data_IF_424078245356
#
_entry.id   IF_424078245356
#
_cell.length_a   1.000
_cell.length_b   1.000
_cell.length_c   1.000
_cell.angle_alpha   90.00
_cell.angle_beta   90.00
_cell.angle_gamma   90.00
#
_symmetry.space_group_name_H-M   'P 1'
#
loop_
_entity.id
_entity.type
_entity.pdbx_description
1 polymer ?
#
# COMPACT_ATOMS: atom_id res chain seq x y z
N UNK A 1 -31.65 -6.20 -5.46
CA UNK A 1 -30.54 -6.56 -4.91
C UNK A 1 -30.03 -7.77 -6.03
N UNK A 2 -28.88 -7.74 -6.34
CA UNK A 2 -27.93 -8.88 -6.73
C UNK A 2 -27.26 -9.21 -5.70
N UNK A 3 -27.23 -10.18 -5.08
CA UNK A 3 -26.62 -10.44 -3.93
C UNK A 3 -25.29 -11.46 -4.74
N UNK A 4 -24.51 -10.80 -5.55
CA UNK A 4 -23.21 -11.41 -6.09
C UNK A 4 -22.74 -12.64 -5.54
N UNK A 5 -23.31 -13.82 -4.95
CA UNK A 5 -23.06 -14.56 -4.23
C UNK A 5 -22.61 -15.67 -5.75
N UNK A 6 -21.37 -16.43 -5.53
CA UNK A 6 -20.36 -17.07 -6.81
C UNK A 6 -19.97 -16.14 -8.05
N UNK A 7 -19.39 -15.07 -7.78
CA UNK A 7 -18.42 -15.19 -8.75
C UNK A 7 -17.22 -15.92 -8.92
N UNK A 8 -16.87 -16.41 -10.56
CA UNK A 8 -16.33 -17.35 -10.25
C UNK A 8 -14.97 -16.36 -11.27
N UNK A 9 -14.03 -16.74 -10.25
CA UNK A 9 -12.83 -15.60 -11.28
C UNK A 9 -12.05 -17.03 -12.05
N UNK A 10 -11.54 -16.14 -12.79
CA UNK A 10 -10.24 -16.99 -13.05
C UNK A 10 -9.45 -17.48 -12.72
N UNK A 11 -8.89 -18.80 -13.07
CA UNK A 11 -7.71 -19.41 -12.48
C UNK A 11 -6.31 -19.18 -12.80
N UNK A 12 -5.71 -18.99 -11.62
CA UNK A 12 -3.99 -18.69 -12.16
C UNK A 12 -3.42 -19.30 -12.77
N UNK A 13 -2.72 -19.18 -14.08
CA UNK A 13 -1.71 -19.94 -14.83
C UNK A 13 -0.87 -20.92 -13.68
N UNK A 14 -0.91 -22.54 -13.75
CA UNK A 14 0.58 -22.91 -13.48
C UNK A 14 1.24 -22.74 -14.40
N UNK A 15 3.03 -22.81 -13.41
CA UNK A 15 3.85 -22.94 -14.09
C UNK A 15 4.76 -21.48 -14.81
N UNK A 16 3.96 -20.13 -14.67
CA UNK A 16 3.96 -18.72 -14.65
C UNK A 16 5.87 -18.30 -13.59
N UNK A 17 5.80 -18.97 -12.64
CA UNK A 17 7.24 -19.03 -11.60
C UNK A 17 7.86 -17.53 -11.39
N UNK A 18 8.71 -17.74 -11.17
CA UNK A 18 9.85 -16.51 -11.12
C UNK A 18 10.12 -15.89 -12.08
N UNK A 19 9.49 -15.02 -12.56
CA UNK A 19 9.96 -14.85 -13.99
C UNK A 19 11.87 -14.39 -13.69
N UNK A 20 12.83 -15.16 -14.42
CA UNK A 20 14.05 -15.19 -14.59
C UNK A 20 14.60 -14.33 -15.48
N UNK A 21 15.40 -13.32 -15.52
CA UNK A 21 16.26 -12.73 -16.51
C UNK A 21 15.53 -11.55 -16.46
N UNK A 22 14.53 -10.72 -15.48
CA UNK A 22 13.85 -9.44 -15.91
C UNK A 22 14.67 -8.55 -15.66
N UNK A 23 15.56 -8.48 -14.87
CA UNK A 23 16.37 -7.41 -14.76
C UNK A 23 17.60 -7.45 -15.70
N UNK A 24 17.62 -7.88 -17.05
CA UNK A 24 17.85 -7.97 -18.38
C UNK A 24 17.09 -7.05 -19.51
N UNK A 25 16.11 -7.45 -19.23
CA UNK A 25 14.97 -6.15 -20.25
C UNK A 25 15.84 -4.67 -20.28
N UNK A 26 15.89 -4.57 -21.66
CA UNK A 26 16.80 -3.23 -21.49
C UNK A 26 15.81 -2.13 -21.37
N UNK A 27 16.33 -0.91 -20.56
CA UNK A 27 15.18 0.02 -20.46
C UNK A 27 16.02 1.09 -21.64
N UNK A 28 14.48 1.67 -22.24
CA UNK A 28 14.26 2.30 -23.29
C UNK A 28 13.81 4.22 -22.70
N UNK A 29 14.28 4.75 -21.70
CA UNK A 29 13.88 5.27 -20.71
C UNK A 29 13.33 6.27 -21.70
N UNK A 30 11.71 6.65 -21.18
CA UNK A 30 10.91 7.98 -21.80
C UNK A 30 10.47 8.14 -20.20
N UNK A 31 10.91 8.87 -19.35
CA UNK A 31 10.48 9.19 -17.94
C UNK A 31 9.88 10.26 -17.86
N UNK A 32 10.41 11.22 -19.08
CA UNK A 32 9.84 12.63 -19.20
C UNK A 32 8.09 12.85 -19.07
N UNK A 33 7.83 12.05 -19.63
CA UNK A 33 6.00 11.56 -19.52
C UNK A 33 5.20 11.39 -18.56
N UNK A 34 6.19 10.40 -17.47
CA UNK A 34 5.81 9.76 -16.69
C UNK A 34 6.17 10.21 -14.94
N UNK A 35 5.65 11.09 -14.03
CA UNK A 35 6.30 11.87 -12.99
C UNK A 35 5.81 10.58 -11.75
N UNK A 36 6.19 10.34 -10.75
CA UNK A 36 5.96 10.42 -9.79
C UNK A 36 5.02 11.31 -8.74
N UNK A 37 3.89 10.51 -8.36
CA UNK A 37 2.65 11.45 -7.75
C UNK A 37 2.55 10.86 -6.31
N UNK A 38 1.71 11.22 -5.51
CA UNK A 38 1.68 11.02 -4.26
C UNK A 38 0.07 10.53 -4.17
N UNK A 39 0.13 9.40 -3.57
CA UNK A 39 -1.04 8.69 -2.49
C UNK A 39 -1.47 8.57 -1.29
N UNK A 40 -2.73 8.87 -1.75
CA UNK A 40 -3.39 9.04 0.14
C UNK A 40 -3.40 10.29 0.25
N UNK A 41 -3.61 10.80 1.64
CA UNK A 41 -3.97 12.21 1.72
C UNK A 41 -3.17 13.26 1.51
N UNK A 42 -4.19 14.42 1.20
CA UNK A 42 -3.63 15.14 0.53
C UNK A 42 -3.36 15.31 -0.99
N UNK A 43 -3.72 14.07 -1.42
CA UNK A 43 -2.98 13.85 -2.89
C UNK A 43 -4.76 13.99 -3.54
N UNK A 44 -4.55 13.88 -5.00
CA UNK A 44 -5.75 14.25 -5.56
C UNK A 44 -6.94 12.57 -5.75
N UNK A 45 -6.00 11.74 -5.94
CA UNK A 45 -6.75 10.07 -5.07
C UNK A 45 -7.02 10.19 -3.65
N UNK A 46 -6.84 10.88 -2.85
CA UNK A 46 -6.70 10.56 -1.34
C UNK A 46 -8.44 10.35 -1.41
N UNK A 47 -9.22 10.22 -1.67
CA UNK A 47 -10.42 10.21 -1.43
C UNK A 47 -11.19 8.50 -2.12
N UNK A 48 -9.83 7.89 -2.83
CA UNK A 48 -10.46 6.76 -3.34
C UNK A 48 -9.74 5.47 -3.40
N UNK A 49 -8.73 5.88 -3.31
CA UNK A 49 -7.19 4.41 -2.92
C UNK A 49 -7.08 4.76 -1.56
N UNK A 50 -7.16 3.50 -0.90
CA UNK A 50 -6.54 3.56 0.90
C UNK A 50 -5.14 3.21 0.52
N UNK A 51 -4.31 4.03 1.35
CA UNK A 51 -2.71 3.51 1.79
C UNK A 51 -2.51 3.35 3.41
N UNK A 52 -2.06 2.35 3.14
CA UNK A 52 -1.07 2.14 4.75
C UNK A 52 0.68 2.30 4.23
N UNK A 53 1.38 2.92 4.91
CA UNK A 53 2.62 3.38 4.73
C UNK A 53 3.43 2.45 5.76
N UNK A 54 3.19 1.49 5.63
CA UNK A 54 3.69 0.22 6.48
C UNK A 54 5.40 0.13 6.42
N UNK A 55 6.18 0.43 5.78
CA UNK A 55 7.64 0.67 6.26
C UNK A 55 8.04 1.90 7.10
N UNK A 56 7.25 3.05 7.08
CA UNK A 56 7.13 4.43 7.71
C UNK A 56 6.55 3.88 9.33
N UNK A 57 6.24 3.09 9.07
CA UNK A 57 5.24 2.44 10.73
C UNK A 57 3.85 3.13 11.03
N UNK A 58 3.21 4.13 9.85
CA UNK A 58 2.07 4.40 10.01
C UNK A 58 0.78 4.12 10.70
N UNK A 59 1.04 2.56 11.34
CA UNK A 59 0.28 1.79 11.55
C UNK A 59 0.52 1.06 12.86
N UNK A 60 -0.10 0.84 14.24
CA UNK A 60 0.50 -0.23 15.30
C UNK A 60 0.65 -1.56 14.70
N UNK A 61 0.24 -1.60 13.55
CA UNK A 61 -0.09 -3.62 12.92
C UNK A 61 1.30 -3.38 12.25
N UNK A 62 2.23 -2.05 11.45
CA UNK A 62 3.31 -2.44 10.79
C UNK A 62 4.47 -3.26 11.48
N UNK A 63 4.65 -4.42 11.02
CA UNK A 63 5.93 -5.20 11.25
C UNK A 63 7.19 -4.17 11.71
N UNK A 64 7.29 -3.37 11.00
CA UNK A 64 8.27 -2.20 10.69
C UNK A 64 8.45 -0.48 11.58
N UNK A 65 7.15 -0.26 12.62
CA UNK A 65 6.44 0.40 13.94
C UNK A 65 7.65 0.82 14.36
N UNK A 66 7.53 -0.59 15.52
CA UNK A 66 8.78 -0.20 16.46
C UNK A 66 10.04 -0.01 16.18
N UNK A 67 10.33 1.08 17.07
CA UNK A 67 12.10 1.42 17.32
C UNK A 67 13.09 0.50 16.46
N UNK A 68 13.38 -0.38 17.03
CA UNK A 68 14.01 -1.29 16.57
C UNK A 68 14.03 -2.07 14.78
N UNK A 69 13.17 -1.91 14.33
CA UNK A 69 12.52 -2.51 12.77
C UNK A 69 12.69 -1.29 11.97
N UNK A 70 12.99 0.13 12.17
CA UNK A 70 12.56 1.50 11.26
C UNK A 70 13.21 1.47 10.70
N UNK A 71 12.87 1.16 8.96
CA UNK A 71 13.82 1.74 8.02
C UNK A 71 14.12 2.53 7.77
N UNK A 72 15.15 2.88 7.47
CA UNK A 72 15.70 4.59 7.21
C UNK A 72 15.84 4.95 5.92
N UNK A 73 14.83 6.37 5.65
CA UNK A 73 14.63 6.74 4.42
C UNK A 73 13.02 6.34 4.19
N UNK A 74 12.41 5.55 4.77
CA UNK A 74 10.92 5.68 4.76
C UNK A 74 9.97 6.41 4.71
N UNK A 75 8.67 6.72 3.76
CA UNK A 75 8.11 7.87 3.44
C UNK A 75 7.21 7.48 4.48
N UNK A 76 6.14 8.46 4.84
CA UNK A 76 4.83 8.42 5.18
C UNK A 76 3.69 8.08 3.96
N UNK A 77 4.56 8.94 3.15
CA UNK A 77 3.53 9.05 1.59
C UNK A 77 3.98 7.72 0.97
N UNK A 78 3.03 7.36 0.36
CA UNK A 78 3.18 6.75 -1.20
C UNK A 78 3.23 7.14 -2.08
N UNK A 79 4.29 6.70 -3.46
CA UNK A 79 4.24 7.22 -4.42
C UNK A 79 4.45 6.45 -5.18
N UNK A 80 3.71 6.67 -6.53
CA UNK A 80 3.70 5.65 -7.90
C UNK A 80 3.95 6.87 -8.88
N UNK A 81 4.06 6.08 -10.70
CA UNK A 81 4.07 6.83 -11.81
C UNK A 81 2.72 7.08 -11.62
N UNK A 82 2.54 8.05 -12.52
CA UNK A 82 1.03 8.27 -12.71
C UNK A 82 0.48 7.70 -13.28
N UNK A 83 1.06 6.68 -14.51
CA UNK A 83 -0.13 5.58 -15.12
C UNK A 83 -0.43 4.33 -14.08
N UNK A 84 0.88 4.28 -12.90
CA UNK A 84 0.68 3.16 -12.58
C UNK A 84 -0.71 4.13 -10.89
N UNK A 85 -0.87 5.08 -10.62
CA UNK A 85 -1.90 5.17 -10.16
C UNK A 85 -3.22 5.53 -11.06
N UNK A 86 -3.21 5.80 -12.00
CA UNK A 86 -4.11 5.33 -12.79
C UNK A 86 -4.26 3.89 -12.84
N UNK A 87 -4.04 3.38 -12.87
CA UNK A 87 -4.47 1.86 -13.01
C UNK A 87 -5.15 1.45 -12.13
N UNK A 88 -4.32 1.42 -10.98
CA UNK A 88 -4.90 1.51 -9.48
C UNK A 88 -6.15 1.95 -9.12
N UNK A 89 -6.43 3.24 -9.62
CA UNK A 89 -8.06 3.54 -9.79
C UNK A 89 -8.79 2.81 -10.63
N UNK A 90 -8.32 2.38 -11.75
CA UNK A 90 -9.46 1.37 -12.48
C UNK A 90 -9.40 0.44 -11.84
N UNK A 91 -8.44 -0.68 -11.04
CA UNK A 91 -8.68 -1.81 -10.24
C UNK A 91 -9.87 -1.51 -9.13
N UNK A 92 -9.43 -0.07 -8.35
CA UNK A 92 -10.52 -0.16 -7.45
C UNK A 92 -11.72 0.12 -7.83
N UNK A 93 -12.46 0.71 -9.17
CA UNK A 93 -13.64 1.02 -9.77
C UNK A 93 -14.06 -0.44 -10.16
N UNK A 94 -13.29 -1.29 -10.78
CA UNK A 94 -13.92 -2.49 -11.10
C UNK A 94 -14.50 -3.82 -9.78
N UNK A 95 -13.88 -2.85 -8.34
CA UNK A 95 -14.25 -4.25 -7.00
C UNK A 95 -15.92 -3.50 -6.97
N UNK A 96 -16.33 -5.02 -6.46
CA UNK A 96 -17.69 -4.96 -6.34
C UNK A 96 -17.87 -3.68 -4.77
N UNK A 97 -18.70 -3.31 -4.35
CA UNK A 97 -19.46 -2.41 -3.05
C UNK A 97 -18.93 -3.25 -2.14
N UNK A 98 -18.11 -2.14 -1.38
CA UNK A 98 -17.64 -2.58 -0.30
C UNK A 98 -16.60 -3.75 -0.24
N UNK A 99 -15.82 -3.23 -1.42
CA UNK A 99 -14.14 -4.00 -1.72
C UNK A 99 -13.75 -3.14 -1.75
N UNK A 100 -12.12 -3.06 -1.23
CA UNK A 100 -11.28 -1.59 -1.82
C UNK A 100 -9.78 -1.65 -1.83
N UNK A 101 -9.26 -1.21 -2.47
CA UNK A 101 -8.03 -1.40 -2.88
C UNK A 101 -6.91 -0.88 -1.62
N UNK A 102 -6.13 -1.76 -0.59
CA UNK A 102 -5.81 -1.09 -0.29
C UNK A 102 -4.17 -1.45 -0.98
N UNK A 103 -3.01 -0.12 -0.82
CA UNK A 103 -2.18 -0.04 -1.26
C UNK A 103 -0.88 -0.05 -0.42
N UNK A 104 -0.24 -0.96 0.32
CA UNK A 104 0.72 -1.25 1.14
C UNK A 104 1.98 -0.79 0.51
N UNK A 105 3.10 -0.60 -0.79
CA UNK A 105 3.82 -0.37 -1.01
C UNK A 105 4.20 0.06 -2.46
N UNK A 106 4.80 0.94 -2.73
CA UNK A 106 5.01 1.55 -4.50
C UNK A 106 6.31 1.94 -4.76
N UNK A 107 6.50 3.04 -4.71
CA UNK A 107 7.86 3.83 -5.18
C UNK A 107 9.11 3.56 -3.68
N UNK A 108 10.08 3.03 -3.96
CA UNK A 108 10.62 3.00 -2.41
C UNK A 108 12.28 3.29 -3.10
N UNK A 109 12.79 4.64 -2.48
CA UNK A 109 14.26 4.91 -2.47
C UNK A 109 14.90 3.53 -2.23
N UNK A 110 16.07 4.14 -2.94
CA UNK A 110 17.44 2.92 -2.65
C UNK A 110 17.85 2.88 -1.54
N UNK A 111 17.99 4.04 -0.31
CA UNK A 111 17.70 3.71 0.77
C UNK A 111 16.98 2.78 1.64
N UNK A 112 15.52 2.81 1.31
CA UNK A 112 14.33 2.15 1.93
C UNK A 112 14.84 0.31 1.64
N UNK A 113 15.43 0.46 0.11
CA UNK A 113 15.37 -1.21 -0.50
C UNK A 113 16.83 -1.53 0.57
N UNK A 114 18.25 -0.59 0.26
CA UNK A 114 18.96 -1.06 1.68
C UNK A 114 19.05 -1.55 2.71
N UNK A 115 18.01 -0.91 3.99
CA UNK A 115 17.36 -0.82 4.90
C UNK A 115 16.69 -2.14 4.53
N UNK A 116 15.77 -2.39 3.88
CA UNK A 116 14.73 -3.44 4.06
C UNK A 116 15.66 -4.94 3.69
N UNK A 117 16.86 -4.64 2.65
CA UNK A 117 17.47 -6.09 2.82
C UNK A 117 18.29 -6.22 3.60
N UNK A 118 19.24 -5.15 4.20
CA UNK A 118 19.55 -4.86 5.89
C UNK A 118 19.22 -6.07 6.76
N UNK A 119 17.54 -5.63 7.41
CA UNK A 119 16.64 -6.21 7.77
C UNK A 119 16.62 -7.51 7.90
N UNK A 120 16.23 -7.97 6.33
CA UNK A 120 15.61 -8.95 6.22
C UNK A 120 16.97 -10.39 6.36
N UNK A 121 18.20 -9.72 5.76
CA UNK A 121 19.53 -10.18 6.10
C UNK A 121 19.72 -10.56 7.31
N UNK A 122 19.62 -9.73 9.06
CA UNK A 122 19.54 -9.63 10.03
C UNK A 122 19.03 -10.49 10.72
N UNK A 123 17.47 -10.57 9.94
CA UNK A 123 16.54 -11.77 10.52
C UNK A 123 17.09 -13.51 9.98
N UNK A 124 17.57 -13.43 9.00
CA UNK A 124 17.91 -14.47 8.15
C UNK A 124 19.22 -15.16 9.35
N UNK A 125 20.24 -14.33 9.49
CA UNK A 125 21.07 -14.91 10.21
C UNK A 125 20.84 -15.11 11.63
N UNK A 126 19.96 -14.18 12.32
CA UNK A 126 19.72 -14.71 13.75
C UNK A 126 18.40 -16.07 14.03
N UNK A 127 18.20 -15.95 12.66
CA UNK A 127 17.67 -17.61 12.38
C UNK A 127 17.95 -18.48 12.65
N UNK A 128 19.36 -18.42 11.57
CA UNK A 128 20.57 -19.37 10.76
C UNK A 128 22.16 -18.91 10.84
N UNK A 129 22.21 -18.57 12.19
CA UNK A 129 23.31 -18.20 12.75
C UNK A 129 24.99 -18.67 11.77
N UNK A 130 24.90 -20.20 11.68
CA UNK A 130 25.90 -20.84 11.34
C UNK A 130 25.81 -20.41 9.52
N UNK A 131 24.43 -20.31 8.65
CA UNK A 131 24.41 -20.18 7.49
C UNK A 131 25.96 -19.28 6.81
N UNK A 132 26.55 -19.66 5.83
CA UNK A 132 27.42 -19.22 5.40
C UNK A 132 27.27 -17.46 4.15
N UNK A 133 27.68 -16.89 3.70
CA UNK A 133 27.39 -15.65 3.39
C UNK A 133 26.60 -15.56 2.18
N UNK A 134 27.52 -16.65 1.39
CA UNK A 134 26.83 -17.02 0.10
C UNK A 134 24.90 -17.56 -0.08
N UNK A 135 24.82 -18.19 0.97
CA UNK A 135 23.66 -18.95 0.90
C UNK A 135 23.00 -18.01 1.81
N UNK A 136 23.28 -17.02 2.37
CA UNK A 136 22.38 -16.13 3.36
C UNK A 136 22.08 -14.82 2.17
N UNK A 137 22.76 -14.63 1.50
CA UNK A 137 22.26 -13.88 0.26
C UNK A 137 21.37 -14.54 -0.52
N UNK A 138 21.77 -15.71 -1.15
CA UNK A 138 20.58 -16.11 -2.01
C UNK A 138 19.13 -16.57 -1.08
N UNK A 139 19.14 -16.76 0.10
CA UNK A 139 18.28 -16.90 1.09
C UNK A 139 17.12 -15.16 1.12
N UNK A 140 17.93 -14.63 1.52
CA UNK A 140 17.76 -12.82 1.73
C UNK A 140 16.75 -12.87 0.22
N UNK A 141 17.65 -12.78 -0.98
CA UNK A 141 17.21 -12.56 -2.31
C UNK A 141 15.24 -13.37 -2.62
N UNK A 142 15.32 -14.35 -1.70
CA UNK A 142 13.93 -14.92 -1.75
C UNK A 142 12.81 -14.14 -1.19
N UNK A 143 13.23 -12.91 -0.31
CA UNK A 143 12.40 -12.54 0.52
C UNK A 143 12.01 -10.82 0.22
N UNK A 144 13.79 -10.46 -0.45
CA UNK A 144 13.65 -9.07 -1.05
C UNK A 144 14.57 -9.15 -2.03
N UNK A 145 14.12 -7.96 -3.28
CA UNK A 145 15.68 -7.88 -4.13
C UNK A 145 16.61 -7.02 -3.74
N UNK A 146 17.59 -7.39 -4.40
CA UNK A 146 18.98 -6.63 -3.95
C UNK A 146 18.65 -5.17 -4.27
N UNK A 147 19.25 -3.94 -3.46
CA UNK A 147 19.50 -2.74 -3.49
C UNK A 147 20.60 -2.40 -4.72
N UNK A 148 19.91 -1.85 -5.68
CA UNK A 148 20.78 -1.54 -6.92
C UNK A 148 21.19 0.05 -7.07
N UNK A 149 22.11 0.57 -7.67
CA UNK A 149 22.79 1.84 -8.03
C UNK A 149 22.35 1.62 -9.89
N UNK A 150 22.34 0.46 -10.33
CA UNK A 150 22.73 0.35 -11.88
C UNK A 150 21.74 0.81 -12.20
N UNK A 151 21.59 1.72 -13.34
CA UNK A 151 19.98 2.49 -14.16
C UNK A 151 19.58 1.42 -14.78
N UNK A 152 20.51 0.26 -15.28
CA UNK A 152 19.84 -0.34 -16.30
C UNK A 152 19.18 -2.01 -15.52
N UNK A 153 19.35 -2.07 -13.98
CA UNK A 153 18.92 -2.70 -13.01
C UNK A 153 17.95 -2.25 -11.85
N UNK A 154 17.77 -1.21 -12.07
CA UNK A 154 16.96 -0.99 -10.90
C UNK A 154 16.06 -1.84 -9.85
N UNK A 155 15.99 -1.82 -8.81
CA UNK A 155 15.12 -2.87 -8.30
C UNK A 155 13.90 -2.20 -8.73
N UNK A 156 13.25 -3.06 -8.65
CA UNK A 156 11.20 -3.26 -8.87
C UNK A 156 10.60 -1.93 -8.66
N UNK A 157 10.60 -2.02 -7.03
CA UNK A 157 10.06 -0.60 -6.52
C UNK A 157 10.44 0.78 -6.94
N UNK A 158 11.95 0.96 -6.77
CA UNK A 158 12.45 2.19 -7.34
C UNK A 158 12.11 2.69 -8.45
N UNK A 159 11.75 2.19 -9.36
CA UNK A 159 11.16 2.43 -10.96
C UNK A 159 10.08 3.27 -10.31
N UNK A 160 9.05 3.46 -9.37
CA UNK A 160 7.88 3.42 -8.91
C UNK A 160 6.75 2.84 -10.04
N UNK A 161 6.98 2.02 -10.83
CA UNK A 161 6.62 1.07 -11.34
C UNK A 161 5.54 -0.48 -10.91
N UNK A 162 6.31 -0.59 -9.65
CA UNK A 162 5.66 -1.91 -8.63
C UNK A 162 4.70 -1.40 -7.30
N UNK A 163 3.92 -1.98 -7.62
CA UNK A 163 2.75 -1.82 -6.18
C UNK A 163 2.85 -3.35 -5.41
N UNK A 164 2.35 -2.98 -4.41
CA UNK A 164 2.04 -4.23 -3.35
C UNK A 164 0.66 -3.80 -2.71
N UNK A 165 -0.16 -4.50 -2.90
CA UNK A 165 -1.58 -4.42 -2.32
C UNK A 165 -2.78 -5.53 -2.03
N UNK A 166 -3.73 -5.30 -1.48
CA UNK A 166 -4.59 -6.16 -1.22
C UNK A 166 -5.88 -5.58 -1.26
N UNK A 167 -6.86 -6.56 -1.07
CA UNK A 167 -8.41 -6.17 -1.15
C UNK A 167 -9.03 -6.25 0.30
N UNK A 168 -9.56 -5.56 0.50
CA UNK A 168 -9.73 -4.93 1.69
C UNK A 168 -11.57 -5.45 1.84
N UNK A 169 -12.41 -5.70 2.72
CA UNK A 169 -13.81 -5.41 2.55
C UNK A 169 -13.96 -4.81 3.83
N UNK A 170 -15.25 -3.47 3.76
CA UNK A 170 -15.68 -2.51 4.64
C UNK A 170 -17.02 -3.48 4.93
N UNK A 171 -17.78 -3.04 6.09
CA UNK A 171 -19.14 -3.24 6.37
C UNK A 171 -20.40 -2.39 5.90
N UNK A 172 -21.14 -2.36 5.70
CA UNK A 172 -22.22 -1.61 4.79
C UNK A 172 -22.39 -0.43 5.65
N UNK A 173 -22.88 -0.04 7.13
CA UNK A 173 -22.75 1.05 7.58
C UNK A 173 -21.45 2.17 7.26
N UNK A 174 -20.40 1.42 7.72
CA UNK A 174 -19.08 2.46 7.49
C UNK A 174 -18.73 2.46 5.79
N UNK A 175 -19.32 1.32 4.99
CA UNK A 175 -19.33 2.47 3.09
C UNK A 175 -20.71 3.41 2.93
N UNK A 176 -21.07 2.90 3.74
CA UNK A 176 -22.03 4.21 3.93
C UNK A 176 -21.70 5.37 4.42
N UNK A 177 -20.86 5.36 5.39
CA UNK A 177 -20.45 6.53 6.15
C UNK A 177 -19.67 7.13 5.09
N UNK A 178 -18.29 6.45 4.19
CA UNK A 178 -16.91 6.64 3.69
C UNK A 178 -17.69 7.52 2.17
N UNK A 179 -18.91 7.21 1.88
CA UNK A 179 -19.58 7.68 0.68
C UNK A 179 -20.04 9.14 0.77
N UNK A 180 -20.42 9.36 2.07
CA UNK A 180 -21.02 10.71 2.58
C UNK A 180 -19.62 11.82 2.79
N UNK A 181 -18.65 11.10 3.39
CA UNK A 181 -17.22 11.80 3.15
C UNK A 181 -17.07 11.86 1.82
N UNK A 182 -16.70 10.94 0.93
CA UNK A 182 -16.49 11.32 -0.68
C UNK A 182 -17.41 12.39 -0.89
N UNK A 183 -18.65 12.38 -0.62
CA UNK A 183 -19.59 13.54 -1.42
C UNK A 183 -19.38 15.01 -1.07
N UNK A 184 -18.69 14.96 0.51
CA UNK A 184 -18.04 16.52 0.77
C UNK A 184 -17.11 16.94 0.37
N UNK A 185 -16.05 15.91 -0.38
CA UNK A 185 -14.89 15.96 -0.98
C UNK A 185 -14.98 16.46 -2.15
N UNK A 186 -15.70 16.33 -2.83
CA UNK A 186 -15.94 17.13 -4.18
C UNK A 186 -16.23 18.21 -4.13
N UNK A 187 -16.70 19.09 -2.98
CA UNK A 187 -16.64 20.15 -3.23
C UNK A 187 -15.16 21.12 -3.14
N UNK A 188 -14.63 21.87 -3.99
CA UNK A 188 -13.98 22.68 -4.48
C UNK A 188 -13.74 24.02 -3.87
N UNK A 189 -14.96 24.34 -2.81
CA UNK A 189 -14.58 25.32 -1.88
C UNK A 189 -14.65 24.86 -0.53
N UNK A 190 -14.22 23.83 -0.29
CA UNK A 190 -14.02 23.32 1.19
C UNK A 190 -13.23 23.70 1.48
N UNK A 191 -13.11 24.29 2.92
CA UNK A 191 -11.60 24.89 3.63
C UNK A 191 -10.68 23.99 3.45
N UNK A 192 -9.38 23.90 3.46
CA UNK A 192 -7.79 23.14 3.17
C UNK A 192 -8.33 22.18 4.47
N UNK A 193 -8.33 22.91 5.62
CA UNK A 193 -8.93 21.85 6.85
C UNK A 193 -9.53 20.98 7.29
N UNK A 194 -10.77 21.17 7.09
CA UNK A 194 -12.12 20.49 6.66
C UNK A 194 -11.51 19.41 6.00
N UNK A 195 -11.04 19.79 4.64
CA UNK A 195 -10.48 18.78 3.38
C UNK A 195 -9.69 17.68 4.12
N UNK A 196 -8.71 18.24 5.15
CA UNK A 196 -7.46 17.53 6.07
C UNK A 196 -8.38 16.34 6.71
N UNK A 197 -9.40 17.13 7.42
CA UNK A 197 -10.58 16.21 8.71
C UNK A 197 -11.17 15.18 8.02
N UNK A 198 -11.69 15.21 7.07
CA UNK A 198 -12.54 14.69 6.13
C UNK A 198 -11.48 13.44 5.65
N UNK A 199 -10.29 13.45 5.15
CA UNK A 199 -9.01 12.98 4.56
C UNK A 199 -9.01 12.00 5.90
N UNK A 200 -8.74 12.50 6.81
CA UNK A 200 -8.23 11.81 7.84
C UNK A 200 -9.32 10.88 8.37
N UNK A 201 -10.35 11.09 8.60
CA UNK A 201 -11.92 10.44 8.67
C UNK A 201 -11.91 8.99 7.91
N UNK A 202 -12.00 9.35 6.42
CA UNK A 202 -11.69 8.21 5.79
C UNK A 202 -10.57 7.23 6.03
N UNK A 203 -9.46 7.94 6.40
CA UNK A 203 -8.40 6.85 6.70
C UNK A 203 -8.73 6.24 7.80
N UNK A 204 -9.22 6.55 8.77
CA UNK A 204 -9.48 6.14 10.19
C UNK A 204 -10.69 5.20 10.25
N UNK A 205 -11.83 5.26 9.55
CA UNK A 205 -13.14 4.27 9.14
C UNK A 205 -12.21 3.33 8.51
N UNK A 206 -11.91 3.24 7.58
CA UNK A 206 -10.67 2.24 6.98
C UNK A 206 -9.42 1.50 7.64
N UNK A 207 -8.92 2.32 8.86
CA UNK A 207 -8.22 1.15 9.69
C UNK A 207 -9.26 0.08 10.91
N UNK A 208 -10.47 1.03 10.88
CA UNK A 208 -10.67 0.68 11.97
C UNK A 208 -11.65 -0.73 12.02
N UNK A 209 -12.49 -0.91 10.43
CA UNK A 209 -13.42 -1.14 9.83
C UNK A 209 -13.55 -1.87 8.75
N UNK A 210 -11.99 -1.84 8.20
CA UNK A 210 -11.51 -2.64 6.74
C UNK A 210 -11.14 -3.70 7.02
N UNK A 211 -11.72 -4.73 6.61
CA UNK A 211 -11.04 -5.77 7.42
C UNK A 211 -10.48 -6.91 5.75
N UNK A 212 -8.75 -7.18 5.94
CA UNK A 212 -8.21 -7.74 4.61
C UNK A 212 -8.44 -9.20 4.50
N UNK A 213 -8.98 -9.32 2.92
CA UNK A 213 -9.24 -10.49 2.92
C UNK A 213 -8.67 -11.73 3.17
N UNK A 214 -9.07 -13.01 3.50
CA UNK A 214 -7.87 -14.00 3.67
C UNK A 214 -6.89 -14.81 2.32
N UNK A 215 -6.16 -14.29 2.35
CA UNK A 215 -4.80 -14.87 1.69
C UNK A 215 -4.09 -16.24 1.36
N UNK A 216 -4.45 -16.13 2.70
CA UNK A 216 -3.09 -17.65 3.38
C UNK A 216 -2.10 -17.40 3.81
N UNK A 217 -1.50 -16.40 3.95
CA UNK A 217 -0.57 -15.52 4.22
C UNK A 217 -0.51 -14.24 4.48
N UNK A 218 0.25 -13.77 5.57
CA UNK A 218 0.37 -12.22 5.51
C UNK A 218 1.14 -11.51 4.74
N UNK A 219 0.64 -10.44 4.38
CA UNK A 219 1.88 -9.34 3.45
C UNK A 219 3.23 -9.90 4.38
N UNK A 220 4.11 -9.38 3.20
CA UNK A 220 5.52 -10.00 3.47
C UNK A 220 6.10 -11.17 3.93
N UNK A 221 4.75 -12.52 3.92
CA UNK A 221 5.25 -13.50 3.87
C UNK A 221 6.54 -14.03 3.34
N UNK A 222 7.38 -14.22 3.27
CA UNK A 222 8.15 -15.15 2.67
C UNK A 222 8.26 -16.77 2.44
N UNK A 223 8.44 -17.25 1.40
CA UNK A 223 8.38 -18.89 1.52
C UNK A 223 7.11 -18.93 -0.18
N UNK A 224 7.50 -20.80 -0.37
CA UNK A 224 6.06 -20.91 -1.17
C UNK A 224 5.33 -20.59 -1.20
N UNK A 225 4.50 -20.22 0.03
CA UNK A 225 3.08 -19.99 0.12
C UNK A 225 2.67 -19.00 -0.06
N UNK A 226 3.16 -18.17 -0.81
CA UNK A 226 3.02 -16.70 -1.28
C UNK A 226 2.94 -16.98 -2.57
N UNK A 227 3.55 -18.11 -3.35
CA UNK A 227 3.41 -18.16 -4.52
C UNK A 227 2.15 -17.54 -5.18
N UNK A 228 1.85 -16.83 -5.80
CA UNK A 228 0.08 -16.65 -6.50
C UNK A 228 -0.58 -17.82 -6.66
N UNK A 229 -0.65 -18.67 -7.55
CA UNK A 229 -0.57 -20.04 -7.75
C UNK A 229 -0.35 -21.00 -6.61
N UNK A 230 -0.45 -20.62 -5.47
CA UNK A 230 -0.12 -21.40 -4.72
C UNK A 230 -0.65 -23.01 -4.19
N UNK A 231 -1.82 -22.21 -4.23
CA UNK A 231 -3.25 -23.24 -4.27
C UNK A 231 -3.65 -24.26 -5.20
N UNK A 232 -3.65 -23.73 -6.82
CA UNK A 232 -3.80 -24.22 -7.80
C UNK A 232 -2.95 -25.56 -7.89
N UNK A 233 -1.54 -24.82 -7.43
CA UNK A 233 -0.62 -26.01 -7.51
C UNK A 233 -0.85 -27.50 -6.59
N UNK A 234 -1.29 -27.05 -5.54
CA UNK A 234 -1.80 -28.03 -4.37
C UNK A 234 -2.35 -28.87 -4.78
N UNK A 235 -3.56 -28.39 -5.75
CA UNK A 235 -5.11 -29.28 -6.14
C UNK A 235 -4.43 -29.78 -7.13
N UNK A 236 -3.71 -29.09 -8.26
CA UNK A 236 -3.21 -30.04 -9.34
C UNK A 236 -2.06 -31.27 -9.03
N UNK A 237 -1.52 -30.87 -7.83
CA UNK A 237 -0.79 -31.90 -7.08
C UNK A 237 -1.72 -33.41 -6.58
N UNK A 238 -2.79 -33.06 -6.71
CA UNK A 238 -3.87 -34.09 -5.93
C UNK A 238 -4.42 -33.79 -4.12
N UNK A 239 -3.47 -32.70 -3.96
CA UNK A 239 -4.14 -32.55 -2.52
C UNK A 239 -5.38 -32.10 -2.31
N UNK A 240 -6.07 -32.05 -1.28
CA UNK A 240 -7.08 -32.05 -0.79
C UNK A 240 -6.81 -30.46 -0.46
N UNK A 241 -7.74 -29.89 -0.92
CA UNK A 241 -8.21 -28.65 -0.21
C UNK A 241 -8.75 -28.15 0.79
N UNK A 242 -8.69 -27.31 2.09
CA UNK A 242 -9.50 -27.10 3.35
C UNK A 242 -10.23 -25.62 2.76
N UNK A 243 -11.24 -25.52 3.06
CA UNK A 243 -12.48 -24.78 3.04
C UNK A 243 -11.26 -23.55 3.18
N UNK A 244 -10.51 -23.31 4.34
CA UNK A 244 -9.61 -22.04 4.48
C UNK A 244 -8.90 -22.11 3.08
N UNK A 245 -8.13 -22.63 2.54
CA UNK A 245 -7.22 -22.94 1.47
C UNK A 245 -8.03 -22.67 0.42
N UNK A 246 -9.57 -22.65 -0.01
CA UNK A 246 -10.24 -22.72 -0.91
C UNK A 246 -10.62 -21.01 -0.77
N UNK A 247 -10.90 -20.49 0.29
CA UNK A 247 -11.14 -19.19 0.52
C UNK A 247 -9.74 -18.21 -0.18
N UNK A 248 -8.99 -18.83 0.49
CA UNK A 248 -7.69 -18.12 -0.01
C UNK A 248 -7.22 -18.18 -1.28
N UNK A 249 -7.38 -19.27 -1.75
CA UNK A 249 -7.53 -19.30 -3.42
C UNK A 249 -8.07 -18.57 -4.07
N UNK A 250 -10.08 -18.35 -3.64
CA UNK A 250 -10.47 -17.71 -4.51
C UNK A 250 -10.25 -16.24 -3.94
N UNK A 251 -9.95 -15.51 -3.38
CA UNK A 251 -9.18 -13.94 -3.10
C UNK A 251 -8.08 -13.82 -3.88
N UNK A 252 -7.06 -14.85 -4.19
CA UNK A 252 -5.85 -14.31 -4.79
C UNK A 252 -6.58 -14.51 -6.24
N UNK A 253 -7.25 -15.58 -6.39
CA UNK A 253 -7.99 -15.25 -8.19
C UNK A 253 -8.48 -13.46 -8.20
N UNK A 254 -9.45 -13.67 -7.23
CA UNK A 254 -10.25 -12.30 -7.39
C UNK A 254 -9.21 -11.02 -7.44
N UNK A 255 -8.40 -11.18 -6.36
CA UNK A 255 -7.24 -9.83 -7.06
C UNK A 255 -6.61 -9.95 -8.31
N UNK A 256 -6.05 -10.57 -8.77
CA UNK A 256 -5.40 -11.22 -9.48
C UNK A 256 -6.18 -10.71 -10.66
N UNK A 257 -7.51 -11.36 -11.00
CA UNK A 257 -8.21 -10.66 -11.91
C UNK A 257 -8.65 -9.63 -12.17
N UNK A 258 -8.81 -9.00 -10.58
CA UNK A 258 -8.93 -6.87 -11.33
C UNK A 258 -7.78 -6.24 -11.07
N UNK A 259 -6.41 -6.80 -10.52
CA UNK A 259 -5.02 -6.14 -11.26
C UNK A 259 -4.94 -6.63 -12.59
N UNK A 260 -5.25 -7.58 -13.30
CA UNK A 260 -4.84 -8.48 -14.57
C UNK A 260 -5.98 -7.15 -15.45
N UNK A 261 -7.09 -7.19 -14.98
CA UNK A 261 -7.78 -6.26 -16.22
C UNK A 261 -7.58 -4.67 -16.06
N UNK A 262 -6.80 -4.18 -14.69
CA UNK A 262 -6.80 -2.82 -14.97
C UNK A 262 -5.50 -2.43 -15.70
N UNK A 263 -4.87 -3.80 -16.08
CA UNK A 263 -3.18 -3.89 -16.84
C UNK A 263 -2.10 -4.08 -16.12
N UNK A 264 -2.41 -4.10 -14.98
CA UNK A 264 -0.83 -4.69 -14.34
C UNK A 264 -0.34 -6.08 -14.65
N UNK A 265 0.77 -6.59 -14.54
CA UNK A 265 1.36 -7.81 -14.56
C UNK A 265 1.89 -7.91 -13.30
N UNK A 266 1.59 -9.74 -13.04
CA UNK A 266 1.92 -10.46 -11.46
C UNK A 266 2.80 -10.52 -11.17
N UNK A 267 3.90 -10.84 -9.64
CA UNK A 267 4.90 -11.43 -9.97
C UNK A 267 4.04 -13.03 -9.09
N UNK A 268 4.46 -14.08 -9.74
CA UNK A 268 3.87 -14.99 -9.28
C UNK A 268 4.68 -15.66 -8.33
N UNK A 269 5.63 -15.38 -7.68
CA UNK A 269 6.10 -15.64 -6.49
C UNK A 269 5.18 -14.87 -4.84
N UNK A 270 4.98 -13.80 -5.44
CA UNK A 270 4.24 -12.78 -4.28
C UNK A 270 2.59 -12.84 -4.70
N UNK A 271 1.83 -13.27 -4.13
CA UNK A 271 0.03 -12.94 -4.34
C UNK A 271 -0.32 -11.36 -4.23
N UNK A 272 0.77 -10.72 -3.46
CA UNK A 272 0.02 -9.19 -3.34
C UNK A 272 0.72 -8.47 -4.48
N UNK A 273 2.44 -8.47 -5.04
CA UNK A 273 2.93 -7.92 -6.02
C UNK A 273 2.55 -7.97 -7.52
N UNK A 274 2.29 -7.03 -7.98
CA UNK A 274 2.20 -6.28 -9.44
C UNK A 274 3.00 -5.10 -10.08
N UNK A 275 3.25 -5.58 -11.16
CA UNK A 275 4.04 -4.46 -12.17
C UNK A 275 3.30 -3.88 -13.22
N UNK A 276 3.68 -2.86 -13.23
CA UNK A 276 3.32 -1.97 -14.12
C UNK A 276 4.19 -2.13 -15.81
N UNK A 277 3.54 -2.72 -16.54
CA UNK A 277 4.41 -3.46 -18.15
C UNK A 277 5.53 -3.00 -18.74
N UNK A 278 5.41 -1.32 -18.14
CA UNK A 278 6.58 -0.14 -18.51
C UNK A 278 8.05 -0.70 -17.38
N UNK A 279 7.88 -1.46 -16.56
CA UNK A 279 9.00 -1.68 -15.81
C UNK A 279 9.51 -2.82 -16.22
N UNK A 280 10.35 -3.05 -16.14
CA UNK A 280 11.66 -4.36 -16.22
C UNK A 280 10.39 -6.03 -15.98
N UNK A 281 10.38 -5.88 -14.78
CA UNK A 281 9.80 -7.08 -14.00
C UNK A 281 8.29 -7.59 -15.09
N UNK A 282 7.45 -5.82 -14.98
CA UNK A 282 6.16 -6.32 -15.92
C UNK A 282 6.31 -6.32 -17.63
N UNK A 283 7.48 -5.51 -18.20
CA UNK A 283 7.58 -5.99 -19.44
C UNK A 283 8.30 -7.19 -19.68
N UNK A 284 8.41 -7.96 -18.68
CA UNK A 284 9.65 -9.49 -19.13
C UNK A 284 8.45 -10.43 -18.93
N UNK A 285 7.43 -10.59 -17.61
CA UNK A 285 5.88 -10.72 -17.78
C UNK A 285 5.00 -10.86 -18.58
N UNK A 286 4.88 -9.52 -19.31
CA UNK A 286 4.30 -9.18 -20.59
C UNK A 286 4.79 -9.76 -22.04
N UNK A 287 6.08 -10.16 -22.27
CA UNK A 287 6.74 -10.12 -23.00
C UNK A 287 7.52 -9.10 -24.10
N UNK A 288 7.40 -7.79 -23.21
CA UNK A 288 7.86 -6.90 -23.92
C UNK A 288 9.59 -6.77 -24.53
N UNK A 289 9.73 -6.13 -25.22
CA UNK A 289 11.40 -6.64 -26.10
C UNK A 289 12.43 -5.32 -24.81
N UNK A 290 11.52 -4.43 -24.34
CA UNK A 290 12.47 -3.25 -23.52
C UNK A 290 11.29 -2.79 -22.38
N UNK A 291 11.44 -2.15 -21.37
CA UNK A 291 11.14 -1.38 -20.46
C UNK A 291 11.26 -0.03 -20.72
N UNK A 292 10.01 1.35 -20.06
CA UNK A 292 10.62 2.75 -19.93
C UNK A 292 10.56 2.88 -18.62
N UNK A 293 10.42 2.08 -17.84
CA UNK A 293 10.60 3.24 -16.49
C UNK A 293 12.03 2.53 -15.91
N UNK A 294 12.94 3.53 -15.49
CA UNK A 294 14.15 3.63 -15.39
C UNK A 294 13.74 3.83 -13.98
N UNK A 295 14.30 3.92 -12.93
CA UNK A 295 15.18 4.53 -11.78
C UNK A 295 14.93 5.87 -11.45
N UNK A 296 14.13 6.35 -10.64
CA UNK A 296 13.52 7.66 -10.44
C UNK A 296 13.58 7.90 -9.14
N UNK A 297 13.46 9.40 -8.93
CA UNK A 297 13.63 9.86 -7.51
C UNK A 297 12.76 11.33 -7.51
N UNK A 298 12.32 11.17 -6.03
CA UNK A 298 11.39 12.42 -5.79
C UNK A 298 12.10 13.99 -6.09
N UNK A 299 10.94 14.09 -6.68
CA UNK A 299 11.42 15.67 -7.09
C UNK A 299 10.77 16.81 -6.26
N UNK A 300 11.19 18.19 -6.22
CA UNK A 300 10.73 19.17 -5.39
C UNK A 300 9.42 18.76 -4.67
N UNK A 301 8.46 19.05 -5.87
CA UNK A 301 6.89 18.88 -5.36
C UNK A 301 6.68 17.50 -4.56
N UNK A 302 7.08 16.71 -4.97
CA UNK A 302 6.98 14.97 -4.12
C UNK A 302 7.71 14.92 -2.56
N UNK A 303 8.93 15.81 -2.52
CA UNK A 303 9.35 16.26 -1.29
C UNK A 303 8.87 17.07 -0.59
N UNK A 304 8.17 18.32 -1.54
CA UNK A 304 7.29 19.26 -0.45
C UNK A 304 5.76 18.40 0.11
N UNK A 305 5.14 17.78 -0.43
CA UNK A 305 4.23 16.63 -0.09
C UNK A 305 4.61 16.23 1.25
N UNK A 306 5.60 15.09 1.07
CA UNK A 306 5.97 14.30 2.55
C UNK A 306 6.05 15.19 3.48
N UNK A 307 6.62 15.80 3.49
CA UNK A 307 7.26 17.00 4.16
C UNK A 307 5.89 17.79 4.97
N UNK A 308 4.97 17.96 4.35
CA UNK A 308 3.70 18.75 4.64
C UNK A 308 2.71 17.34 5.49
N UNK A 309 2.86 16.46 4.88
CA UNK A 309 2.28 14.96 5.85
C UNK A 309 3.14 14.99 7.14
N UNK A 310 4.22 14.89 7.07
CA UNK A 310 5.09 14.51 8.10
C UNK A 310 4.88 15.66 9.15
N UNK A 311 4.67 16.73 8.86
CA UNK A 311 4.41 17.98 9.43
C UNK A 311 2.62 18.03 10.28
N UNK A 312 2.12 17.50 9.48
CA UNK A 312 0.65 17.42 10.18
C UNK A 312 0.51 16.34 11.23
N UNK A 313 1.66 14.84 10.69
CA UNK A 313 1.49 14.02 11.68
C UNK A 313 1.87 14.30 13.20
N UNK A 314 3.16 15.22 12.62
CA UNK A 314 3.84 15.87 14.09
C UNK A 314 2.92 16.48 15.11
N UNK A 315 2.49 17.45 14.34
CA UNK A 315 1.20 18.13 14.65
C UNK A 315 -0.15 17.54 15.64
N UNK A 316 -0.67 16.75 14.67
CA UNK A 316 -1.57 15.38 15.33
C UNK A 316 -1.30 15.13 16.37
N UNK A 317 0.17 14.43 16.76
CA UNK A 317 0.84 13.44 17.33
C UNK A 317 0.88 14.41 18.72
N UNK A 318 1.32 15.94 18.77
CA UNK A 318 1.74 16.53 19.79
C UNK A 318 0.06 17.21 20.51
N UNK A 319 -0.57 17.15 19.44
CA UNK A 319 -2.15 17.33 20.25
C UNK A 319 -2.42 16.50 21.05
N UNK A 320 -2.45 15.50 20.48
CA UNK A 320 -2.88 14.00 21.29
C UNK A 320 -1.70 13.89 22.52
N UNK A 321 -0.16 14.23 22.84
CA UNK A 321 0.22 14.38 23.90
C UNK A 321 0.29 15.78 24.67
N UNK A 322 -0.53 16.57 24.25
CA UNK A 322 -1.00 17.80 25.48
C UNK A 322 -2.54 17.41 26.19
N UNK A 323 -2.93 16.12 25.95
CA UNK A 323 -4.37 16.36 26.39
C UNK A 323 -5.35 17.03 26.07
N UNK A 324 -5.70 17.57 25.20
CA UNK A 324 -5.93 18.68 24.30
C UNK A 324 -6.31 20.33 25.43
N UNK A 325 -5.52 20.22 26.77
CA UNK A 325 -5.48 20.83 27.69
C UNK A 325 -4.72 22.35 27.85
N UNK A 326 -3.55 22.56 26.86
CA UNK A 326 -2.91 24.26 26.78
C UNK A 326 -3.00 24.23 25.34
N UNK A 327 -2.45 25.36 24.91
CA UNK A 327 -2.16 26.20 24.01
C UNK A 327 -2.89 27.04 23.68
N UNK A 328 -2.54 28.70 23.37
CA UNK A 328 -3.07 29.55 22.70
C UNK A 328 -3.12 28.83 21.02
N UNK A 329 -4.87 29.05 21.21
CA UNK A 329 -4.85 28.15 19.48
C UNK A 329 -4.59 28.87 17.88
N UNK A 330 -3.79 29.04 17.43
CA UNK A 330 -3.75 29.54 15.87
C UNK A 330 -4.77 29.54 15.64
N UNK A 331 -5.08 30.15 14.23
CA UNK A 331 -6.42 29.36 13.88
C UNK A 331 -5.91 28.26 13.00
N UNK A 332 -5.06 27.80 11.99
CA UNK A 332 -4.54 26.46 11.67
C UNK A 332 -5.04 25.02 12.60
N UNK A 333 -4.22 25.39 13.96
CA UNK A 333 -4.19 24.53 14.81
C UNK A 333 -5.45 24.26 15.56
N UNK A 334 -6.68 25.38 15.55
CA UNK A 334 -7.95 25.03 16.07
C UNK A 334 -9.05 24.63 14.89
N UNK A 335 -8.50 24.99 13.21
CA UNK A 335 -9.25 24.21 12.57
C UNK A 335 -8.28 22.43 12.02
N UNK A 336 -7.06 22.49 12.17
CA UNK A 336 -6.61 20.99 12.34
C UNK A 336 -7.04 20.20 13.65
N UNK A 337 -7.65 20.48 14.80
CA UNK A 337 -8.27 20.33 15.58
C UNK A 337 -10.10 19.95 15.61
N UNK A 338 -10.48 21.30 14.85
CA UNK A 338 -11.74 20.61 14.26
C UNK A 338 -11.75 19.24 13.73
N UNK A 339 -11.11 19.39 12.58
CA UNK A 339 -10.82 18.67 11.71
C UNK A 339 -10.42 17.30 11.77
N UNK A 340 -9.64 16.59 12.98
CA UNK A 340 -9.34 15.48 13.69
C UNK A 340 -10.42 15.01 14.47
N UNK A 341 -11.14 15.87 15.17
CA UNK A 341 -12.40 15.76 16.10
C UNK A 341 -13.44 15.01 14.81
N UNK A 342 -13.86 15.73 13.90
CA UNK A 342 -14.51 15.13 12.93
C UNK A 342 -14.05 14.19 12.54
N UNK A 343 -13.27 13.44 12.67
CA UNK A 343 -12.49 12.13 12.13
C UNK A 343 -13.28 10.76 13.05
N UNK A 344 -13.71 10.71 14.14
CA UNK A 344 -14.32 9.97 15.29
C UNK A 344 -13.18 8.56 15.64
N UNK A 345 -11.30 8.79 15.05
CA UNK A 345 -10.84 7.95 15.51
C UNK A 345 -10.11 7.95 17.17
N UNK A 346 -10.14 7.62 18.47
CA UNK A 346 -9.67 6.99 18.62
C UNK A 346 -7.89 6.69 18.76
N UNK A 347 -7.70 6.48 17.61
CA UNK A 347 -6.11 6.21 17.78
C UNK A 347 -5.78 7.77 17.65
N UNK A 348 -6.08 8.70 16.63
CA UNK A 348 -5.68 9.76 17.06
C UNK A 348 -6.13 10.98 18.12
N UNK A 349 -6.94 10.40 18.32
CA UNK A 349 -7.66 11.36 19.87
C UNK A 349 -7.92 10.28 21.11
N UNK A 350 -7.12 9.34 21.27
CA UNK A 350 -6.56 8.55 22.43
C UNK A 350 -6.19 9.28 23.39
N UNK A 351 -7.06 8.79 24.72
CA UNK A 351 -6.46 9.79 25.59
C UNK A 351 -7.22 11.44 25.90
N UNK A 352 -7.90 11.95 24.96
CA UNK A 352 -8.58 13.19 24.94
C UNK A 352 -9.83 13.16 26.01
N UNK A 353 -9.72 13.91 26.79
CA UNK A 353 -11.01 14.38 27.61
C UNK A 353 -12.40 14.55 26.63
N UNK A 354 -13.46 13.55 27.05
CA UNK A 354 -14.33 13.02 26.78
C UNK A 354 -15.51 14.56 25.84
N UNK A 355 -15.19 15.54 26.95
CA UNK A 355 -15.60 16.82 26.77
C UNK A 355 -14.26 17.61 24.93
N UNK A 356 -13.89 17.00 24.82
CA UNK A 356 -12.62 17.59 23.54
C UNK A 356 -13.36 16.41 22.10
N UNK A 357 -13.70 15.10 22.51
CA UNK A 357 -14.27 13.99 21.70
C UNK A 357 -15.34 14.32 20.85
N UNK A 358 -16.81 15.12 22.13
CA UNK A 358 -17.42 15.10 21.64
C UNK A 358 -17.88 15.78 19.89
N UNK A 359 -19.01 15.65 18.96
CA UNK A 359 -19.43 15.84 17.94
C UNK A 359 -19.59 17.57 18.66
N UNK A 360 -19.51 18.58 17.58
CA UNK A 360 -19.95 19.38 17.64
C UNK A 360 -21.52 19.34 17.11
N UNK A 361 -22.27 19.37 18.69
CA UNK A 361 -23.61 19.14 18.25
C UNK A 361 -24.09 21.03 17.50
N UNK A 362 -24.96 19.83 16.17
CA UNK A 362 -25.11 21.17 15.95
C UNK A 362 -26.17 22.35 16.50
N UNK A 363 -25.24 23.58 16.49
CA UNK A 363 -25.53 24.80 16.78
C UNK A 363 -26.62 25.60 16.25
N UNK A 364 -27.48 25.30 16.19
CA UNK A 364 -29.06 25.53 15.56
C UNK A 364 -28.40 27.16 15.61
#
# INVERSE_FOLDING_TARGET
MVTAEHVIYPAIPLGAGRVQGWSDIPIREDDSLDPLIPLGPLSQEAEILMTSSLYFGEHSNSPYAENRNTLEGSLLTLFARRSVVHRLLVAEQLLPIGHHLLVFDAYRSYQVQKSLHAFYQQKLREKYPEMDNEALESETHKYVSLPSMDPNRPSPHTTGGSVDVAIVKLDQPHEEELIQIRSHLTDIHLPIAKRVGMEMRLSAIMRRHAKMLDFGTAFDHGGEKSALAYYEAKSAAGEILTDTDMLACNNRRFLFDIMTQAGFQPYFAEWWHFNAPESQMGAATAGHAYATFGAVDLNESNRAHENTRLAIRQEALKLQRAGGQAVARTALQAEMLTAIRATGDPILVEDWPAEIIAPLEDVC
#
